data_IF_455582386501
#
_entry.id   IF_455582386501
#
_cell.length_a   1.000
_cell.length_b   1.000
_cell.length_c   1.000
_cell.angle_alpha   90.00
_cell.angle_beta   90.00
_cell.angle_gamma   90.00
#
_symmetry.space_group_name_H-M   'P 1'
#
loop_
_entity.id
_entity.type
_entity.pdbx_description
1 polymer ?
#
# COMPACT_ATOMS: atom_id res chain seq x y z
N UNK A 1 15.08 12.44 25.95
CA UNK A 1 13.78 11.60 26.43
C UNK A 1 13.22 11.78 25.02
N UNK A 2 12.10 10.22 24.96
CA UNK A 2 11.71 10.14 23.23
C UNK A 2 10.67 10.63 23.44
N UNK A 3 10.28 11.66 22.66
CA UNK A 3 8.73 12.53 22.30
C UNK A 3 7.97 11.94 22.76
N UNK A 4 7.09 10.46 22.13
CA UNK A 4 6.54 9.66 22.46
C UNK A 4 6.51 9.25 23.83
N UNK A 5 7.52 8.94 24.34
CA UNK A 5 7.39 8.45 26.27
C UNK A 5 7.12 9.80 26.87
N UNK A 6 7.73 11.27 26.65
CA UNK A 6 7.64 11.99 27.29
C UNK A 6 5.90 12.21 26.96
N UNK A 7 5.19 12.35 25.70
CA UNK A 7 3.82 12.84 25.64
C UNK A 7 2.68 11.41 26.44
N UNK A 8 3.33 10.24 26.17
CA UNK A 8 2.61 9.29 26.32
C UNK A 8 2.24 9.16 28.28
N UNK A 9 3.24 9.78 29.00
CA UNK A 9 3.60 10.30 30.56
C UNK A 9 2.77 10.91 31.26
N UNK A 10 2.78 12.08 30.47
CA UNK A 10 1.94 13.40 30.68
C UNK A 10 0.53 13.47 30.39
N UNK A 11 -0.10 11.97 29.70
CA UNK A 11 -1.60 11.77 29.63
C UNK A 11 -1.73 10.86 31.31
N UNK A 12 -3.70 11.57 31.66
CA UNK A 12 -4.04 11.08 32.81
C UNK A 12 -4.48 9.23 32.18
N UNK A 13 -4.05 8.78 33.05
CA UNK A 13 -4.90 7.14 33.53
C UNK A 13 -6.03 6.82 32.39
N UNK A 14 -6.55 7.73 32.47
CA UNK A 14 -8.24 7.45 31.64
C UNK A 14 -8.21 8.03 30.25
N UNK A 15 -6.70 8.98 30.04
CA UNK A 15 -6.63 9.30 28.69
C UNK A 15 -5.87 8.43 28.15
N UNK A 16 -4.75 7.99 28.75
CA UNK A 16 -4.16 6.93 27.88
C UNK A 16 -5.16 5.43 27.51
N UNK A 17 -5.93 5.10 28.70
CA UNK A 17 -7.09 3.90 28.06
C UNK A 17 -7.62 4.08 26.74
N UNK A 18 -8.20 5.54 26.42
CA UNK A 18 -8.98 6.29 25.62
C UNK A 18 -7.62 5.93 24.31
N UNK A 19 -7.04 6.32 24.43
CA UNK A 19 -5.55 6.47 23.45
C UNK A 19 -5.34 5.21 22.58
N UNK A 20 -5.36 4.50 23.46
CA UNK A 20 -4.95 3.16 23.12
C UNK A 20 -6.09 2.46 22.68
N UNK A 21 -7.52 2.30 22.93
CA UNK A 21 -8.74 2.07 22.28
C UNK A 21 -8.34 3.29 20.77
N UNK A 22 -8.50 4.07 21.08
CA UNK A 22 -8.74 5.12 19.42
C UNK A 22 -7.33 4.57 18.52
N UNK A 23 -5.99 3.82 19.30
CA UNK A 23 -5.10 3.18 18.45
C UNK A 23 -5.20 2.18 17.85
N UNK A 24 -6.30 1.21 18.52
CA UNK A 24 -6.37 -0.40 18.58
C UNK A 24 -5.51 -1.42 19.27
N UNK A 25 -4.84 -0.75 20.18
CA UNK A 25 -3.97 -1.41 20.85
C UNK A 25 -3.65 -1.43 22.35
N UNK A 26 -3.37 -1.67 23.60
CA UNK A 26 -3.38 -2.13 24.64
C UNK A 26 -2.59 -1.39 25.42
N UNK A 27 -2.72 -0.39 26.52
CA UNK A 27 -2.02 0.58 27.21
C UNK A 27 -0.88 0.03 27.56
N UNK A 28 -0.67 -1.25 28.13
CA UNK A 28 0.61 -1.93 28.37
C UNK A 28 1.87 -2.19 26.97
N UNK A 29 1.58 -2.21 26.16
CA UNK A 29 2.08 -2.07 24.77
C UNK A 29 2.54 -0.82 23.99
N UNK A 30 1.74 0.08 24.56
CA UNK A 30 2.01 1.32 24.60
C UNK A 30 3.64 1.97 25.22
N UNK A 31 2.91 1.53 26.48
CA UNK A 31 4.24 1.30 27.40
C UNK A 31 5.78 0.71 27.02
N UNK A 32 5.27 -0.48 26.55
CA UNK A 32 6.26 -1.30 25.80
C UNK A 32 7.27 -0.94 24.60
N UNK A 33 6.30 0.26 23.53
CA UNK A 33 6.90 1.24 22.88
C UNK A 33 7.42 1.94 23.49
N UNK A 34 7.09 3.06 24.43
CA UNK A 34 7.92 3.98 25.16
C UNK A 34 9.06 3.89 25.62
N UNK A 35 9.09 2.88 26.03
CA UNK A 35 10.27 1.74 26.92
C UNK A 35 11.24 1.39 25.63
N UNK A 36 10.65 1.73 24.71
CA UNK A 36 11.67 1.20 23.05
C UNK A 36 11.70 -0.23 23.66
N UNK A 37 11.22 -1.02 24.40
CA UNK A 37 11.58 -2.56 24.68
C UNK A 37 10.61 -3.02 22.89
N UNK A 38 9.78 -2.91 22.56
CA UNK A 38 9.08 -3.27 21.60
C UNK A 38 9.29 -2.16 19.98
N UNK A 39 9.72 -3.09 19.20
CA UNK A 39 9.48 -2.15 17.92
C UNK A 39 8.14 -1.74 17.42
N UNK A 40 7.81 -0.42 17.29
CA UNK A 40 6.36 0.14 17.04
C UNK A 40 5.65 -0.42 15.57
N UNK A 41 4.77 -0.79 15.07
CA UNK A 41 4.42 -1.07 13.36
C UNK A 41 4.77 0.15 12.59
N UNK A 42 4.75 0.32 11.60
CA UNK A 42 4.21 1.19 10.45
C UNK A 42 2.48 1.86 10.89
N UNK A 43 1.90 1.02 10.34
CA UNK A 43 0.25 0.84 10.74
C UNK A 43 -0.28 1.76 12.34
N UNK A 44 0.54 1.27 12.92
CA UNK A 44 0.39 2.22 14.55
C UNK A 44 0.95 3.43 14.48
N UNK A 45 2.56 3.71 14.00
CA UNK A 45 2.82 4.93 13.93
C UNK A 45 2.14 5.60 13.94
N UNK A 46 1.68 5.83 12.56
CA UNK A 46 0.45 6.41 11.51
C UNK A 46 -0.48 6.78 12.75
N UNK A 47 -1.10 5.55 13.33
CA UNK A 47 -2.65 5.83 14.12
C UNK A 47 -2.20 6.72 15.50
N UNK A 48 -1.36 6.25 16.04
CA UNK A 48 -0.18 7.08 16.95
C UNK A 48 -0.18 8.73 16.35
N UNK A 49 0.23 8.66 15.55
CA UNK A 49 0.73 10.79 15.06
C UNK A 49 -0.89 11.41 14.68
N UNK A 50 -2.07 10.58 14.38
CA UNK A 50 -3.44 10.15 14.10
C UNK A 50 -4.04 11.24 15.31
N UNK A 51 -3.75 10.12 16.78
CA UNK A 51 -4.47 9.91 17.61
C UNK A 51 -4.17 11.01 18.38
N UNK A 52 -2.52 11.40 18.65
CA UNK A 52 -1.71 12.56 19.21
C UNK A 52 -1.94 14.02 18.48
N UNK A 53 -3.14 14.29 17.29
CA UNK A 53 -3.07 15.31 16.72
C UNK A 53 -1.64 15.96 16.31
N UNK A 54 -0.58 14.81 15.67
CA UNK A 54 0.70 15.40 15.34
C UNK A 54 1.28 15.94 16.48
N UNK A 55 1.24 15.82 17.67
CA UNK A 55 2.15 15.93 18.83
C UNK A 55 3.48 14.96 19.12
N UNK A 56 2.70 13.80 17.94
CA UNK A 56 4.06 12.85 18.24
C UNK A 56 4.44 12.55 17.11
N UNK A 57 5.20 12.58 15.86
CA UNK A 57 5.49 12.58 14.55
C UNK A 57 6.30 10.94 14.67
N UNK A 58 5.81 10.61 12.93
CA UNK A 58 5.95 9.44 12.77
C UNK A 58 7.48 9.23 12.41
N UNK A 59 8.41 10.11 12.24
CA UNK A 59 9.72 10.04 12.37
C UNK A 59 10.38 9.74 13.79
N UNK A 60 9.83 10.34 14.41
CA UNK A 60 9.95 10.12 16.24
C UNK A 60 10.07 8.24 16.44
N UNK A 61 8.62 8.35 16.37
CA UNK A 61 8.55 6.57 16.30
C UNK A 61 9.37 5.57 15.79
N UNK A 62 9.90 5.81 14.46
CA UNK A 62 10.21 4.83 13.49
C UNK A 62 11.29 5.51 12.51
N UNK A 63 12.50 6.02 12.86
CA UNK A 63 13.63 6.73 11.90
C UNK A 63 13.86 5.76 10.96
N UNK A 64 13.38 4.29 11.23
CA UNK A 64 14.28 3.36 10.05
C UNK A 64 13.12 3.32 8.80
N UNK A 65 12.16 4.21 8.64
CA UNK A 65 11.35 4.34 7.42
C UNK A 65 11.74 5.50 6.67
N UNK A 66 12.07 5.70 5.87
CA UNK A 66 11.67 6.50 4.79
C UNK A 66 10.49 7.39 4.47
N UNK A 67 9.68 7.99 5.59
CA UNK A 67 8.73 9.19 5.24
C UNK A 67 8.51 10.06 4.44
N UNK A 68 9.24 10.20 3.92
CA UNK A 68 9.36 11.94 3.11
C UNK A 68 9.32 11.01 1.54
N UNK A 69 9.58 9.86 1.67
CA UNK A 69 9.56 9.29 -0.01
C UNK A 69 8.07 8.77 0.20
N UNK A 70 7.52 8.56 1.01
CA UNK A 70 5.92 7.57 1.50
C UNK A 70 5.39 9.39 0.99
N UNK A 71 5.17 10.16 1.77
CA UNK A 71 4.74 11.53 1.45
C UNK A 71 4.51 11.97 -0.32
N UNK A 72 5.55 11.62 -0.30
CA UNK A 72 6.33 12.15 -1.84
C UNK A 72 5.52 11.51 -2.71
N UNK A 73 5.59 10.35 -2.74
CA UNK A 73 4.93 9.18 -3.39
C UNK A 73 3.48 9.86 -3.71
N UNK A 74 2.86 9.60 -2.66
CA UNK A 74 1.48 9.85 -2.67
C UNK A 74 0.93 10.91 -2.89
N UNK A 75 2.12 12.48 -3.48
CA UNK A 75 1.98 13.67 -3.85
C UNK A 75 1.84 13.49 -5.60
N UNK A 76 2.79 12.62 -5.60
CA UNK A 76 2.95 11.77 -7.45
C UNK A 76 1.55 11.47 -7.52
N UNK A 77 0.94 10.21 -6.78
CA UNK A 77 -0.26 10.45 -7.09
C UNK A 77 -1.59 11.36 -7.48
N UNK A 78 -2.03 11.63 -6.47
CA UNK A 78 -2.75 12.76 -6.29
C UNK A 78 -2.41 14.39 -7.58
N UNK A 79 -1.60 14.15 -7.93
CA UNK A 79 -0.95 15.20 -9.07
C UNK A 79 -0.92 14.64 -10.21
N UNK A 80 -1.58 13.27 -10.51
CA UNK A 80 -1.43 12.77 -11.27
C UNK A 80 -2.82 13.18 -12.59
N UNK A 81 -3.13 13.44 -13.26
CA UNK A 81 -4.49 13.76 -14.11
C UNK A 81 -5.78 12.48 -13.71
N UNK A 82 -6.53 12.63 -13.26
CA UNK A 82 -7.63 11.87 -12.84
C UNK A 82 -7.53 10.54 -14.31
N UNK A 83 -7.46 9.07 -13.83
CA UNK A 83 -7.88 7.97 -14.54
C UNK A 83 -8.78 8.24 -15.89
N UNK A 84 -9.72 8.99 -15.57
CA UNK A 84 -10.99 9.81 -16.92
C UNK A 84 -10.15 10.89 -18.14
N UNK A 85 -9.15 11.61 -17.53
CA UNK A 85 -8.24 12.63 -18.35
C UNK A 85 -7.15 11.60 -18.88
N UNK A 86 -6.65 10.56 -18.57
CA UNK A 86 -6.44 9.79 -19.88
C UNK A 86 -6.60 9.43 -20.96
N UNK A 87 -6.88 10.18 -21.77
CA UNK A 87 -6.96 9.91 -23.60
C UNK A 87 -6.68 8.72 -23.75
N UNK A 88 -7.43 7.39 -23.20
CA UNK A 88 -6.33 5.89 -23.53
C UNK A 88 -7.64 4.90 -23.36
N UNK A 89 -8.36 5.36 -22.44
CA UNK A 89 -9.10 4.13 -21.88
C UNK A 89 -10.80 3.94 -22.87
N UNK A 90 -11.70 5.23 -23.46
CA UNK A 90 -12.22 4.25 -24.22
C UNK A 90 -11.94 3.84 -25.34
N UNK A 91 -10.92 3.78 -26.10
CA UNK A 91 -10.36 3.47 -27.34
C UNK A 91 -9.95 2.31 -27.18
N UNK A 92 -10.27 1.10 -25.74
CA UNK A 92 -9.78 -0.02 -25.56
C UNK A 92 -10.86 -1.08 -25.79
N UNK A 93 -12.33 -0.46 -25.51
CA UNK A 93 -13.44 -1.19 -25.51
C UNK A 93 -14.05 -1.89 -26.67
N UNK A 94 -13.60 -0.48 -27.84
CA UNK A 94 -14.03 -0.90 -29.11
C UNK A 94 -13.03 -1.76 -29.97
N UNK A 95 -11.63 -2.12 -30.02
CA UNK A 95 -11.07 -3.35 -30.50
C UNK A 95 -11.25 -5.07 -29.89
N UNK A 96 -12.57 -5.31 -30.42
CA UNK A 96 -12.81 -6.37 -30.51
C UNK A 96 -13.31 -7.16 -31.85
N UNK A 97 -12.39 -6.83 -32.70
CA UNK A 97 -11.95 -7.85 -33.67
C UNK A 97 -11.31 -9.27 -33.13
N UNK A 98 -12.66 -9.87 -32.74
CA UNK A 98 -12.15 -11.33 -31.71
C UNK A 98 -12.85 -11.91 -33.40
N UNK A 99 -12.41 -12.07 -34.30
CA UNK A 99 -12.32 -13.53 -35.25
C UNK A 99 -10.89 -14.20 -34.99
N UNK A 100 -11.10 -15.30 -34.01
CA UNK A 100 -10.40 -16.12 -34.43
C UNK A 100 -10.32 -16.70 -35.21
N UNK A 101 -8.81 -17.08 -35.90
CA UNK A 101 -8.75 -17.96 -37.13
C UNK A 101 -9.10 -18.93 -36.61
N UNK A 102 -9.91 -20.03 -37.09
CA UNK A 102 -9.94 -21.41 -36.95
C UNK A 102 -8.85 -22.06 -36.95
N UNK A 103 -8.66 -22.14 -35.74
CA UNK A 103 -7.08 -23.53 -35.31
C UNK A 103 -7.41 -24.63 -36.65
N UNK A 104 -6.05 -24.58 -36.73
CA UNK A 104 -5.78 -25.88 -37.82
C UNK A 104 -6.53 -27.10 -38.44
N UNK A 105 -7.52 -26.95 -39.48
CA UNK A 105 -7.97 -28.34 -39.92
C UNK A 105 -6.55 -28.80 -41.16
N UNK A 106 -6.34 -30.10 -40.73
CA UNK A 106 -5.46 -30.44 -40.93
C UNK A 106 -4.84 -30.48 -42.82
N UNK A 107 -4.25 -30.44 -43.20
CA UNK A 107 -3.11 -30.35 -44.98
C UNK A 107 -3.59 -31.52 -45.49
N UNK A 108 -4.42 -31.27 -46.57
CA UNK A 108 -4.35 -32.53 -47.50
C UNK A 108 -2.95 -33.35 -47.97
N UNK A 109 -3.64 -34.52 -47.70
CA UNK A 109 -2.51 -35.62 -48.08
C UNK A 109 -2.73 -35.81 -49.39
N UNK A 110 -2.21 -34.64 -50.68
CA UNK A 110 -2.03 -34.92 -51.80
C UNK A 110 -0.46 -34.89 -52.40
N UNK A 111 0.20 -36.43 -52.52
CA UNK A 111 1.31 -36.83 -53.31
C UNK A 111 1.11 -37.91 -54.14
N UNK A 112 1.16 -37.21 -55.51
CA UNK A 112 1.24 -37.97 -56.77
C UNK A 112 2.19 -38.83 -56.76
N UNK A 113 1.95 -40.42 -57.22
CA UNK A 113 2.74 -40.96 -58.38
C UNK A 113 4.55 -40.46 -58.56
N UNK A 114 5.38 -41.39 -58.33
CA UNK A 114 6.01 -42.28 -59.17
C UNK A 114 7.38 -43.49 -58.20
N UNK A 115 7.38 -44.99 -58.63
CA UNK A 115 8.34 -44.82 -59.81
C UNK A 115 8.31 -46.29 -59.96
N UNK A 116 8.29 -47.03 -61.06
CA UNK A 116 8.46 -48.48 -61.60
C UNK A 116 9.39 -49.35 -61.05
N UNK A 117 8.56 -50.58 -61.44
CA UNK A 117 9.33 -52.19 -61.87
C UNK A 117 8.28 -53.02 -62.93
#
# INVERSE_FOLDING_TARGET
>A
MDTFHAYFKSLAKAEREKFAEAVGTSVAYLWQIAYKQRRCNESLAIEIEKASGQQVRVEDLRPDVDWAYLRNSAESIANSPPITARNGVANRISSSDDTQPPVGGSSGGEKLSKMVA
#
